data_IF_949513778003
#
_entry.id   IF_949513778003
#
_cell.length_a   1.000
_cell.length_b   1.000
_cell.length_c   1.000
_cell.angle_alpha   90.00
_cell.angle_beta   90.00
_cell.angle_gamma   90.00
#
_symmetry.space_group_name_H-M   'P 1'
#
loop_
_entity.id
_entity.type
_entity.pdbx_description
1 polymer ?
#
# COMPACT_ATOMS: atom_id res chain seq x y z
N UNK A 1 -82.97 67.28 27.99
CA UNK A 1 -83.40 66.31 26.81
C UNK A 1 -82.98 66.56 25.57
N UNK A 2 -81.91 65.66 25.05
CA UNK A 2 -81.81 65.70 23.96
C UNK A 2 -80.16 65.40 23.25
N UNK A 3 -80.40 63.63 22.55
CA UNK A 3 -79.67 62.44 22.19
C UNK A 3 -78.60 63.05 21.43
N UNK A 4 -77.08 62.76 21.42
CA UNK A 4 -76.07 61.98 20.97
C UNK A 4 -76.57 61.10 19.96
N UNK A 5 -75.65 61.44 18.56
CA UNK A 5 -75.67 60.60 17.57
C UNK A 5 -74.14 60.55 17.28
N UNK A 6 -73.67 59.01 17.43
CA UNK A 6 -71.82 58.94 17.26
C UNK A 6 -71.97 59.40 16.05
N UNK A 7 -70.11 59.58 15.75
CA UNK A 7 -69.59 59.57 14.65
C UNK A 7 -68.90 57.64 14.49
N UNK A 8 -69.01 56.99 13.40
CA UNK A 8 -67.86 55.78 13.33
C UNK A 8 -66.33 56.75 13.26
N UNK A 9 -65.50 55.31 13.40
CA UNK A 9 -63.85 55.46 13.64
C UNK A 9 -63.71 55.28 11.97
N UNK A 10 -62.89 55.53 11.33
CA UNK A 10 -61.87 55.50 10.05
C UNK A 10 -61.17 54.40 10.25
N UNK A 11 -61.52 53.79 8.96
CA UNK A 11 -60.40 52.62 9.32
C UNK A 11 -59.06 52.21 9.43
N UNK A 12 -58.05 51.16 10.06
CA UNK A 12 -57.24 51.33 10.36
C UNK A 12 -57.34 49.32 9.81
N UNK A 13 -56.36 49.31 8.24
CA UNK A 13 -56.14 47.90 8.17
C UNK A 13 -55.32 48.15 6.79
N UNK A 14 -53.97 47.90 6.80
CA UNK A 14 -53.37 47.53 5.83
C UNK A 14 -51.87 47.47 5.91
N UNK A 15 -51.55 47.75 7.17
CA UNK A 15 -49.98 48.02 6.90
C UNK A 15 -49.33 46.82 7.34
N UNK A 16 -49.90 46.16 8.42
CA UNK A 16 -49.49 44.77 8.99
C UNK A 16 -48.92 43.70 7.88
N UNK A 17 -49.88 43.37 7.15
CA UNK A 17 -50.27 41.73 6.57
C UNK A 17 -49.19 41.99 5.48
N UNK A 18 -48.71 43.42 5.14
CA UNK A 18 -47.66 43.30 3.92
C UNK A 18 -46.21 43.28 4.79
N UNK A 19 -46.22 43.99 5.43
CA UNK A 19 -44.33 43.82 6.18
C UNK A 19 -43.98 42.08 6.66
N UNK A 20 -45.68 41.63 7.22
CA UNK A 20 -45.14 40.55 7.40
C UNK A 20 -45.19 39.25 6.42
N UNK A 21 -45.37 39.10 5.55
CA UNK A 21 -45.35 38.22 4.12
C UNK A 21 -43.57 39.03 3.44
N UNK A 22 -43.57 40.10 3.57
CA UNK A 22 -41.78 40.78 3.37
C UNK A 22 -40.78 39.57 4.44
N UNK A 23 -41.10 39.54 5.43
CA UNK A 23 -40.22 39.08 6.63
C UNK A 23 -40.31 37.70 6.33
N UNK A 24 -41.50 36.96 6.29
CA UNK A 24 -41.32 35.31 5.92
C UNK A 24 -40.54 34.78 4.18
N UNK A 25 -41.04 35.96 3.07
CA UNK A 25 -40.12 35.91 1.93
C UNK A 25 -38.80 36.01 2.19
N UNK A 26 -38.10 37.40 2.80
CA UNK A 26 -36.58 37.40 3.55
C UNK A 26 -36.18 36.16 3.98
N UNK A 27 -37.30 35.30 5.00
CA UNK A 27 -36.74 34.20 5.72
C UNK A 27 -36.71 32.90 4.70
N UNK A 28 -37.61 33.01 3.54
CA UNK A 28 -37.58 31.77 3.20
C UNK A 28 -36.29 31.96 1.26
N UNK A 29 -35.76 33.14 1.30
CA UNK A 29 -34.23 33.12 0.53
C UNK A 29 -33.50 32.99 1.46
N UNK A 30 -33.18 32.99 2.71
CA UNK A 30 -32.31 32.73 3.31
C UNK A 30 -31.94 31.77 3.83
N UNK A 31 -33.15 30.43 4.04
CA UNK A 31 -33.12 28.91 3.77
C UNK A 31 -32.85 28.70 2.34
N UNK A 32 -32.99 29.27 1.55
CA UNK A 32 -33.17 28.69 -0.06
C UNK A 32 -31.52 28.73 -0.56
N UNK A 33 -31.32 30.12 -0.03
CA UNK A 33 -29.42 30.20 0.06
C UNK A 33 -28.45 29.46 0.96
N UNK A 34 -29.04 29.17 2.05
CA UNK A 34 -28.31 28.14 3.44
C UNK A 34 -28.43 26.98 2.67
N UNK A 35 -29.25 26.48 1.90
CA UNK A 35 -29.39 24.98 1.09
C UNK A 35 -28.40 24.63 -0.24
N UNK A 36 -28.37 25.94 -0.82
CA UNK A 36 -27.80 26.04 -1.97
C UNK A 36 -26.24 25.95 -1.74
N UNK A 37 -25.82 26.96 -0.47
CA UNK A 37 -24.19 26.19 0.28
C UNK A 37 -24.15 25.13 0.59
N UNK A 38 -24.93 24.45 1.57
CA UNK A 38 -24.63 22.82 2.19
C UNK A 38 -24.91 22.23 0.40
N UNK A 39 -25.19 22.18 -0.36
CA UNK A 39 -25.28 21.11 -1.59
C UNK A 39 -24.11 21.88 -2.59
N UNK A 40 -23.92 23.09 -2.84
CA UNK A 40 -22.64 23.37 -3.08
C UNK A 40 -21.49 22.86 -2.34
N UNK A 41 -21.47 22.57 -1.12
CA UNK A 41 -20.30 22.15 0.18
C UNK A 41 -20.14 21.10 -0.19
N UNK A 42 -21.32 20.02 -0.42
CA UNK A 42 -21.53 18.44 -0.92
C UNK A 42 -21.34 17.89 -1.78
N UNK A 43 -21.45 18.63 -2.64
CA UNK A 43 -21.06 18.57 -3.95
C UNK A 43 -19.38 18.91 -4.30
N UNK A 44 -18.81 19.90 -3.73
CA UNK A 44 -17.26 20.32 -3.59
C UNK A 44 -16.73 18.85 -3.00
N UNK A 45 -17.54 18.50 -1.91
CA UNK A 45 -16.93 17.38 -1.01
C UNK A 45 -16.54 16.13 -1.46
N UNK A 46 -18.27 15.57 -2.11
CA UNK A 46 -18.07 14.61 -3.51
C UNK A 46 -17.15 14.71 -4.39
N UNK A 47 -17.38 15.95 -5.09
CA UNK A 47 -16.10 15.52 -6.41
C UNK A 47 -14.99 15.50 -5.84
N UNK A 48 -14.15 16.52 -4.91
CA UNK A 48 -13.09 16.27 -4.64
C UNK A 48 -12.15 14.76 -3.76
N UNK A 49 -13.00 14.32 -2.71
CA UNK A 49 -12.95 13.06 -1.90
C UNK A 49 -13.36 11.95 -2.83
N UNK A 50 -14.06 11.47 -3.28
CA UNK A 50 -15.04 10.52 -4.35
C UNK A 50 -14.71 10.28 -5.47
N UNK A 51 -14.96 11.32 -6.34
CA UNK A 51 -14.96 11.73 -7.58
C UNK A 51 -13.28 11.78 -8.37
N UNK A 52 -13.10 12.76 -7.97
CA UNK A 52 -11.48 12.51 -8.37
C UNK A 52 -10.60 11.69 -8.18
N UNK A 53 -10.21 11.08 -6.95
CA UNK A 53 -9.32 9.78 -6.49
C UNK A 53 -10.03 8.45 -7.29
N UNK A 54 -11.32 8.50 -7.33
CA UNK A 54 -11.73 7.43 -8.50
C UNK A 54 -10.90 7.28 -9.41
N UNK A 55 -11.09 9.06 -10.54
CA UNK A 55 -10.48 8.63 -11.48
C UNK A 55 -8.82 8.49 -11.75
N UNK A 56 -7.73 9.41 -10.65
CA UNK A 56 -6.50 9.27 -10.44
C UNK A 56 -6.24 7.67 -10.67
N UNK A 57 -7.25 6.94 -9.59
CA UNK A 57 -7.31 5.30 -9.68
C UNK A 57 -7.52 4.79 -10.80
N UNK A 58 -8.23 5.04 -11.76
CA UNK A 58 -8.83 4.31 -13.09
C UNK A 58 -7.27 4.45 -14.13
N UNK A 59 -6.90 2.78 -14.44
CA UNK A 59 -5.71 2.71 -15.42
C UNK A 59 -6.13 3.55 -16.51
N UNK A 60 -5.02 4.13 -16.85
CA UNK A 60 -4.29 4.70 -18.25
C UNK A 60 -4.67 3.62 -19.17
N UNK A 61 -5.80 3.90 -20.30
CA UNK A 61 -5.88 2.42 -21.43
C UNK A 61 -4.85 3.20 -22.59
N UNK A 62 -3.50 3.10 -21.97
CA UNK A 62 -2.28 3.07 -23.26
C UNK A 62 -2.16 1.75 -24.07
N UNK A 63 -1.88 2.03 -25.17
CA UNK A 63 -1.75 0.75 -26.08
C UNK A 63 -0.69 -0.02 -25.92
N UNK A 64 -0.93 -1.72 -25.78
CA UNK A 64 0.11 -2.30 -25.88
C UNK A 64 1.51 -2.13 -26.52
N UNK A 65 2.32 -1.91 -26.09
CA UNK A 65 3.55 -2.18 -26.99
C UNK A 65 3.90 -3.78 -27.32
N UNK A 66 3.75 -3.86 -28.57
CA UNK A 66 4.03 -5.25 -29.68
C UNK A 66 5.06 -5.55 -29.51
N UNK A 67 5.62 -5.68 -28.32
CA UNK A 67 7.46 -5.93 -27.82
C UNK A 67 7.51 -7.71 -27.63
N UNK A 68 6.90 -8.63 -28.05
CA UNK A 68 6.82 -10.08 -27.93
C UNK A 68 7.36 -10.19 -26.36
N UNK A 69 6.75 -9.37 -25.84
CA UNK A 69 6.85 -9.67 -23.86
C UNK A 69 6.48 -10.86 -23.50
N UNK A 70 6.77 -11.73 -23.04
CA UNK A 70 5.50 -12.76 -22.10
C UNK A 70 5.12 -11.90 -20.65
N UNK A 71 3.81 -11.73 -20.75
CA UNK A 71 2.72 -11.06 -20.32
C UNK A 71 2.82 -11.88 -18.55
N UNK A 72 3.68 -13.13 -18.36
CA UNK A 72 3.82 -13.61 -17.21
C UNK A 72 5.11 -13.17 -16.52
N UNK A 73 6.01 -13.22 -17.40
CA UNK A 73 7.04 -12.69 -16.47
C UNK A 73 7.61 -11.63 -15.83
N UNK A 74 7.84 -11.83 -14.57
CA UNK A 74 7.89 -10.38 -13.65
C UNK A 74 9.07 -9.61 -14.02
N UNK A 75 9.14 -8.36 -13.87
CA UNK A 75 10.43 -7.40 -14.31
C UNK A 75 10.26 -6.39 -13.24
N UNK A 76 11.55 -5.24 -12.96
CA UNK A 76 11.51 -4.23 -12.11
C UNK A 76 10.59 -3.02 -13.20
N UNK A 77 9.30 -3.23 -13.75
CA UNK A 77 8.72 -2.36 -14.22
C UNK A 77 7.57 -1.42 -13.32
N UNK A 78 8.17 -0.81 -12.34
CA UNK A 78 8.02 0.32 -10.90
C UNK A 78 9.39 0.91 -10.42
N UNK A 79 9.87 1.63 -11.62
CA UNK A 79 10.91 2.37 -11.39
C UNK A 79 10.64 4.10 -10.65
N UNK A 80 9.82 3.98 -10.58
CA UNK A 80 9.21 5.25 -9.30
C UNK A 80 9.03 4.69 -7.81
N UNK A 81 9.40 3.10 -7.69
CA UNK A 81 10.00 3.00 -5.93
C UNK A 81 11.22 2.36 -6.39
N UNK A 82 11.99 2.23 -4.97
CA UNK A 82 13.21 1.85 -4.56
C UNK A 82 13.15 0.34 -5.36
N UNK A 83 12.10 -0.62 -4.73
CA UNK A 83 12.42 -1.85 -4.92
C UNK A 83 10.90 -2.27 -5.66
N UNK A 84 10.54 -2.26 -6.60
CA UNK A 84 8.95 -3.10 -6.86
C UNK A 84 9.58 -4.13 -8.04
N UNK A 85 8.76 -5.03 -8.25
CA UNK A 85 8.47 -6.14 -9.27
C UNK A 85 6.90 -5.99 -9.71
N UNK A 86 6.50 -6.06 -11.17
CA UNK A 86 5.42 -6.50 -11.09
C UNK A 86 5.53 -7.19 -13.21
N UNK A 87 4.46 -7.85 -13.65
CA UNK A 87 4.60 -8.18 -14.91
C UNK A 87 4.44 -7.18 -15.93
N UNK A 88 4.65 -7.27 -17.55
CA UNK A 88 3.89 -6.07 -18.11
C UNK A 88 2.65 -6.25 -18.99
N UNK A 89 2.11 -6.27 -17.76
CA UNK A 89 0.27 -6.17 -18.03
C UNK A 89 -0.27 -5.56 -16.91
N UNK A 90 -1.30 -5.02 -17.43
CA UNK A 90 -2.18 -3.60 -16.94
C UNK A 90 -3.04 -4.37 -15.39
N UNK A 91 -3.03 -5.90 -15.47
CA UNK A 91 -3.24 -6.49 -14.51
C UNK A 91 -3.05 -7.16 -13.32
N UNK A 92 -1.23 -6.89 -13.36
CA UNK A 92 -0.40 -7.57 -12.66
C UNK A 92 -0.74 -7.37 -11.24
N UNK A 93 -0.46 -7.90 -10.59
CA UNK A 93 0.12 -7.85 -9.32
C UNK A 93 0.96 -6.88 -8.69
N UNK A 94 1.42 -6.49 -7.95
CA UNK A 94 2.36 -5.56 -7.83
C UNK A 94 2.96 -6.35 -6.18
N UNK A 95 3.93 -6.03 -6.76
CA UNK A 95 4.93 -6.33 -5.29
C UNK A 95 5.87 -5.14 -5.30
N UNK A 96 6.26 -5.06 -3.77
CA UNK A 96 6.95 -3.91 -3.50
C UNK A 96 7.80 -3.77 -1.65
N UNK A 97 8.72 -3.20 -1.33
CA UNK A 97 9.47 -3.13 -0.43
C UNK A 97 9.11 -1.51 -0.06
N UNK A 98 9.09 -1.60 1.15
CA UNK A 98 8.61 -0.26 2.15
C UNK A 98 9.58 -0.61 3.61
N UNK A 99 10.81 0.61 3.74
CA UNK A 99 11.45 0.11 5.11
C UNK A 99 12.04 1.63 5.94
N UNK A 100 11.94 1.42 7.11
CA UNK A 100 12.35 2.44 7.93
C UNK A 100 12.93 1.73 8.96
N UNK A 101 13.87 2.92 9.73
CA UNK A 101 15.01 2.09 11.04
C UNK A 101 13.67 2.19 12.10
N UNK A 102 13.40 1.17 12.91
CA UNK A 102 13.31 0.81 14.17
C UNK A 102 13.58 2.20 15.18
N UNK A 103 12.90 3.15 15.82
CA UNK A 103 12.95 3.93 16.48
C UNK A 103 13.19 3.54 17.81
N UNK A 104 13.46 2.54 18.18
CA UNK A 104 13.16 2.32 19.75
C UNK A 104 12.03 2.68 20.34
N UNK A 105 12.70 3.20 21.83
CA UNK A 105 12.09 3.62 22.83
C UNK A 105 10.84 5.31 22.37
N UNK A 106 11.74 5.84 21.47
CA UNK A 106 11.13 7.14 20.52
C UNK A 106 9.25 6.50 20.21
N UNK A 107 8.49 7.21 20.30
CA UNK A 107 7.04 6.80 19.95
C UNK A 107 7.37 8.06 18.21
N UNK A 108 8.01 8.23 17.57
CA UNK A 108 8.36 9.48 16.51
C UNK A 108 8.36 8.54 15.56
N UNK A 109 6.81 8.33 14.22
CA UNK A 109 7.53 7.78 13.04
C UNK A 109 8.62 8.20 12.06
N UNK A 110 9.79 6.82 12.36
CA UNK A 110 10.50 7.68 11.24
C UNK A 110 10.89 8.06 9.85
N UNK A 111 11.92 8.11 9.29
CA UNK A 111 11.60 8.63 7.55
C UNK A 111 11.41 7.12 7.01
N UNK A 112 10.04 6.72 6.34
CA UNK A 112 9.52 5.88 5.95
C UNK A 112 10.04 5.72 4.41
N UNK A 113 10.57 4.87 3.86
CA UNK A 113 10.90 5.01 2.19
C UNK A 113 10.14 3.89 1.42
N UNK A 114 9.88 4.07 0.53
CA UNK A 114 9.08 3.99 -0.42
C UNK A 114 9.24 4.39 -2.29
N UNK A 115 8.62 5.66 -2.35
CA UNK A 115 9.24 6.08 -3.39
C UNK A 115 10.40 7.00 -3.38
N UNK A 116 10.58 6.87 -4.67
CA UNK A 116 12.06 7.27 -5.29
C UNK A 116 12.07 9.31 -5.18
N UNK A 117 12.09 9.52 -4.06
CA UNK A 117 12.06 10.97 -3.68
C UNK A 117 13.37 11.66 -2.77
N UNK A 118 13.79 12.52 -3.59
CA UNK A 118 14.89 13.12 -3.59
C UNK A 118 15.21 14.03 -2.31
N UNK A 119 13.96 14.41 -1.68
CA UNK A 119 14.06 14.94 -0.49
C UNK A 119 14.07 14.00 0.98
N UNK A 120 14.03 12.42 0.98
CA UNK A 120 14.00 11.85 2.23
C UNK A 120 15.32 11.66 2.81
N UNK A 121 16.32 12.33 1.83
CA UNK A 121 17.67 12.33 2.58
C UNK A 121 18.62 10.86 2.05
N UNK A 122 18.20 9.84 1.12
CA UNK A 122 18.90 8.84 0.66
C UNK A 122 20.52 9.15 0.00
N UNK A 123 21.79 9.06 0.18
CA UNK A 123 22.68 9.33 -0.51
C UNK A 123 22.99 9.11 -1.68
N UNK A 124 22.24 7.83 -2.19
CA UNK A 124 22.48 7.61 -3.42
C UNK A 124 21.66 5.91 -3.51
N UNK A 125 21.29 5.97 -4.93
CA UNK A 125 20.41 4.53 -4.89
C UNK A 125 20.68 3.73 -6.36
N UNK A 126 20.62 2.74 -6.46
CA UNK A 126 21.05 2.65 -8.14
C UNK A 126 20.98 0.90 -8.24
N UNK A 127 21.06 0.37 -9.51
CA UNK A 127 21.34 -1.06 -10.26
C UNK A 127 23.11 -1.04 -10.21
N UNK A 128 23.51 -1.59 -9.80
CA UNK A 128 24.68 -2.09 -10.36
C UNK A 128 24.67 -3.43 -11.40
N UNK A 129 24.10 -3.71 -11.24
CA UNK A 129 23.67 -4.87 -12.29
C UNK A 129 22.56 -5.51 -12.58
N UNK A 130 21.96 -4.74 -13.74
CA UNK A 130 20.57 -5.51 -14.04
C UNK A 130 20.07 -5.57 -15.54
N UNK A 131 19.37 -6.34 -15.93
CA UNK A 131 18.81 -6.41 -17.05
C UNK A 131 17.32 -6.09 -17.42
N UNK A 132 16.62 -6.05 -16.01
CA UNK A 132 15.42 -5.18 -16.00
C UNK A 132 14.32 -6.10 -15.94
N UNK A 133 14.43 -7.63 -16.19
CA UNK A 133 14.05 -8.75 -16.61
C UNK A 133 13.92 -10.31 -15.76
N UNK A 134 15.51 -10.11 -15.59
CA UNK A 134 15.69 -12.00 -15.37
C UNK A 134 16.68 -11.82 -13.70
N UNK A 135 17.17 -10.38 -13.55
CA UNK A 135 17.75 -10.23 -12.53
C UNK A 135 18.33 -8.87 -12.66
N UNK A 136 18.46 -8.84 -10.84
CA UNK A 136 19.03 -7.22 -10.64
C UNK A 136 19.91 -7.16 -9.15
N UNK A 137 20.53 -6.61 -8.97
CA UNK A 137 21.44 -6.58 -8.14
C UNK A 137 21.62 -5.07 -8.00
N UNK A 138 20.89 -4.47 -6.34
CA UNK A 138 20.93 -2.84 -6.39
C UNK A 138 21.40 -2.56 -5.24
N UNK A 139 22.03 -1.64 -4.64
CA UNK A 139 22.51 -0.77 -3.90
C UNK A 139 21.40 0.44 -3.47
N UNK A 140 21.20 0.72 -2.04
CA UNK A 140 20.56 1.59 -1.51
C UNK A 140 21.01 1.95 -0.47
N UNK A 141 21.87 3.21 -0.54
CA UNK A 141 23.34 4.15 0.59
C UNK A 141 21.50 4.90 1.50
N UNK A 142 21.58 4.55 2.88
CA UNK A 142 20.57 5.06 3.39
C UNK A 142 21.38 6.15 4.45
N UNK A 143 21.03 7.06 5.43
CA UNK A 143 21.35 7.84 6.34
C UNK A 143 22.20 6.79 7.45
N UNK A 144 21.90 5.45 7.82
CA UNK A 144 21.95 4.89 8.59
C UNK A 144 22.39 3.70 7.89
N UNK A 145 21.98 3.10 7.24
CA UNK A 145 22.40 1.70 6.86
C UNK A 145 22.53 1.83 5.26
N UNK A 146 23.57 0.45 4.42
CA UNK A 146 23.03 -0.02 3.41
C UNK A 146 22.44 -1.22 2.82
N UNK A 147 21.40 -0.83 2.06
CA UNK A 147 20.32 -2.00 1.68
C UNK A 147 20.85 -2.91 0.15
N UNK A 148 20.83 -3.76 0.27
CA UNK A 148 21.30 -4.22 -1.10
C UNK A 148 20.00 -4.79 -1.42
N UNK A 149 20.09 -4.89 -2.63
CA UNK A 149 18.21 -6.04 -3.14
C UNK A 149 18.90 -6.53 -4.48
N UNK A 150 19.03 -7.62 -4.20
CA UNK A 150 19.30 -8.97 -5.25
C UNK A 150 18.19 -9.81 -5.52
N UNK A 151 18.24 -9.99 -7.25
CA UNK A 151 16.39 -10.38 -7.05
C UNK A 151 17.12 -11.30 -8.68
N UNK A 152 16.39 -12.21 -8.83
CA UNK A 152 16.76 -13.44 -9.73
C UNK A 152 14.98 -13.97 -10.27
N UNK A 153 14.87 -14.40 -11.56
CA UNK A 153 13.58 -14.74 -12.03
C UNK A 153 13.94 -15.47 -13.44
N UNK A 154 12.89 -16.80 -12.80
CA UNK A 154 13.24 -17.67 -14.02
C UNK A 154 12.08 -18.35 -14.42
N UNK A 155 11.89 -18.35 -15.12
CA UNK A 155 10.08 -18.61 -16.38
C UNK A 155 9.04 -17.75 -15.70
N UNK A 156 8.14 -18.10 -14.85
CA UNK A 156 6.91 -17.48 -13.97
C UNK A 156 7.41 -16.70 -12.48
N UNK A 157 8.50 -17.44 -12.13
CA UNK A 157 9.25 -17.74 -10.21
C UNK A 157 10.15 -16.73 -10.25
N UNK A 158 9.92 -15.83 -9.70
CA UNK A 158 11.18 -15.16 -8.62
C UNK A 158 11.49 -15.24 -7.39
N UNK A 159 13.31 -14.54 -7.12
CA UNK A 159 13.42 -14.70 -5.33
C UNK A 159 14.17 -13.40 -5.33
N UNK A 160 13.69 -12.89 -4.31
CA UNK A 160 14.60 -11.39 -4.05
C UNK A 160 15.10 -11.63 -2.47
N UNK A 161 16.23 -11.25 -2.54
CA UNK A 161 17.44 -11.40 -1.24
C UNK A 161 17.58 -9.66 -0.90
N UNK A 162 16.97 -9.37 0.00
CA UNK A 162 17.03 -8.11 0.91
C UNK A 162 18.27 -8.49 1.91
N UNK A 163 19.37 -7.64 1.75
CA UNK A 163 20.21 -7.60 2.98
C UNK A 163 20.48 -5.99 3.49
N UNK A 164 21.22 -6.06 4.87
CA UNK A 164 21.70 -5.00 5.97
C UNK A 164 23.12 -4.86 5.68
N UNK A 165 23.40 -3.53 5.81
CA UNK A 165 24.88 -3.83 6.04
C UNK A 165 24.99 -1.95 6.77
N UNK A 166 25.52 -2.40 7.63
CA UNK A 166 25.61 -1.30 8.90
C UNK A 166 26.96 -1.67 9.96
N UNK A 167 27.22 -0.65 10.49
CA UNK A 167 28.17 -0.13 11.46
C UNK A 167 27.12 0.17 13.28
N UNK A 168 25.62 0.11 12.59
CA UNK A 168 24.77 0.41 13.77
C UNK A 168 24.27 -0.72 14.34
N UNK A 169 24.24 -1.09 15.83
CA UNK A 169 23.59 -2.15 16.15
C UNK A 169 21.50 -2.24 16.46
N UNK A 170 20.87 -1.42 15.70
CA UNK A 170 19.80 -1.32 15.62
C UNK A 170 19.19 -2.38 14.41
N UNK A 171 17.57 -2.42 14.56
CA UNK A 171 16.93 -3.06 13.68
C UNK A 171 16.02 -2.33 12.66
N UNK A 172 15.84 -2.69 11.70
CA UNK A 172 15.19 -1.93 10.09
C UNK A 172 13.87 -2.93 10.20
N UNK A 173 12.37 -2.64 9.64
CA UNK A 173 11.64 -2.42 9.91
C UNK A 173 11.44 -3.05 8.34
N UNK A 174 11.43 -3.57 7.53
CA UNK A 174 11.29 -4.06 5.98
C UNK A 174 9.93 -4.63 5.69
N UNK A 175 8.92 -3.89 5.15
CA UNK A 175 7.22 -4.26 4.69
C UNK A 175 7.51 -4.93 3.61
N UNK A 176 7.39 -5.50 3.07
CA UNK A 176 6.80 -6.21 1.93
C UNK A 176 5.17 -6.43 1.81
N UNK A 177 4.79 -5.60 0.24
CA UNK A 177 3.77 -5.77 -0.04
C UNK A 177 3.41 -6.05 -1.01
N UNK A 178 2.03 -6.79 -1.27
CA UNK A 178 1.28 -7.18 -2.16
C UNK A 178 0.33 -6.58 -2.50
N UNK A 179 -0.34 -5.99 -3.73
CA UNK A 179 -1.02 -5.54 -4.42
C UNK A 179 -2.05 -6.08 -5.61
N UNK A 180 -3.14 -6.98 -5.15
CA UNK A 180 -3.77 -7.34 -6.40
C UNK A 180 -4.96 -5.79 -7.20
N UNK A 181 -4.61 -5.54 -8.60
CA UNK A 181 -5.18 -4.76 -9.15
C UNK A 181 -6.53 -4.87 -10.24
N UNK A 182 -6.74 -6.29 -9.83
CA UNK A 182 -7.76 -7.19 -10.33
C UNK A 182 -9.30 -7.40 -9.50
N UNK A 183 -10.28 -7.27 -9.81
CA UNK A 183 -11.30 -7.29 -9.51
C UNK A 183 -11.85 -9.01 -8.93
N UNK A 184 -11.41 -10.14 -10.33
CA UNK A 184 -11.57 -11.74 -10.02
C UNK A 184 -10.29 -12.02 -9.23
N UNK A 185 -9.06 -11.17 -9.33
CA UNK A 185 -8.10 -11.80 -8.34
C UNK A 185 -8.35 -11.91 -6.79
N UNK A 186 -7.67 -12.66 -5.86
CA UNK A 186 -7.48 -12.43 -4.37
C UNK A 186 -6.27 -12.88 -3.76
N UNK A 187 -6.18 -12.61 -2.56
CA UNK A 187 -4.99 -13.30 -1.76
C UNK A 187 -5.79 -14.01 -0.48
N UNK A 188 -5.30 -14.92 -0.32
CA UNK A 188 -5.48 -16.11 1.00
C UNK A 188 -4.43 -16.32 1.91
N UNK A 189 -4.42 -15.76 3.09
CA UNK A 189 -3.50 -16.29 4.06
C UNK A 189 -3.88 -18.13 4.38
N UNK A 190 -2.50 -18.53 4.35
CA UNK A 190 -1.75 -19.81 4.33
C UNK A 190 -1.92 -20.58 6.13
N UNK A 191 -1.31 -19.68 6.85
CA UNK A 191 -1.08 -19.76 8.52
C UNK A 191 -2.31 -19.17 9.53
N UNK A 192 -2.69 -20.25 10.05
CA UNK A 192 -3.47 -20.03 10.82
C UNK A 192 -2.81 -19.50 12.45
N UNK A 193 -1.88 -19.45 12.97
CA UNK A 193 -0.87 -18.73 14.06
C UNK A 193 -0.36 -17.89 14.09
N UNK A 194 -1.40 -16.85 13.47
CA UNK A 194 -0.62 -15.28 13.52
C UNK A 194 0.73 -14.91 13.24
N UNK A 195 1.40 -15.87 12.22
CA UNK A 195 2.84 -15.84 11.73
C UNK A 195 2.95 -15.66 10.49
N UNK A 196 2.02 -14.76 9.92
CA UNK A 196 1.95 -14.86 8.21
C UNK A 196 3.08 -14.56 7.75
N UNK A 197 4.01 -15.76 7.48
CA UNK A 197 5.05 -15.94 6.62
C UNK A 197 5.14 -16.40 5.20
N UNK A 198 3.67 -17.04 4.99
CA UNK A 198 3.19 -17.64 3.70
C UNK A 198 2.05 -16.90 3.15
N UNK A 199 1.53 -16.65 2.29
CA UNK A 199 0.25 -16.69 1.50
C UNK A 199 0.33 -17.28 -0.01
N UNK A 200 -0.81 -17.37 -0.31
CA UNK A 200 -1.45 -17.85 -1.64
C UNK A 200 -2.24 -16.67 -2.06
N UNK A 201 -2.21 -16.53 -3.35
CA UNK A 201 -3.33 -15.72 -4.40
C UNK A 201 -3.64 -16.56 -5.17
N UNK A 202 -4.58 -15.87 -6.27
CA UNK A 202 -4.88 -16.31 -7.09
C UNK A 202 -5.24 -14.86 -8.02
N UNK A 203 -4.88 -15.00 -9.26
CA UNK A 203 -4.43 -13.83 -9.84
C UNK A 203 -5.16 -14.06 -11.44
N UNK A 204 -6.02 -14.07 -12.24
CA UNK A 204 -6.25 -14.07 -13.76
C UNK A 204 -5.05 -14.31 -14.35
N UNK A 205 -4.48 -13.43 -14.21
CA UNK A 205 -2.87 -13.84 -15.69
C UNK A 205 -2.24 -14.59 -15.14
N UNK A 206 -2.02 -15.11 -13.31
CA UNK A 206 -0.82 -15.85 -13.40
C UNK A 206 -0.82 -17.05 -12.65
N UNK A 207 -2.58 -17.38 -12.77
CA UNK A 207 -3.31 -18.18 -11.68
C UNK A 207 -2.87 -18.24 -10.38
N UNK A 208 -2.91 -19.50 -10.01
CA UNK A 208 -2.89 -19.62 -8.45
C UNK A 208 -1.00 -19.80 -8.44
N UNK A 209 -0.61 -18.67 -7.28
CA UNK A 209 0.83 -18.64 -6.75
C UNK A 209 0.93 -18.54 -4.98
N UNK A 210 1.85 -18.60 -4.66
CA UNK A 210 2.51 -18.76 -3.22
C UNK A 210 3.42 -17.86 -3.06
N UNK A 211 3.81 -17.09 -2.22
CA UNK A 211 4.42 -16.24 -1.44
C UNK A 211 5.35 -16.86 0.31
N UNK A 212 6.34 -16.84 -0.25
CA UNK A 212 7.18 -17.22 1.05
C UNK A 212 7.90 -16.24 1.33
N UNK A 213 8.44 -15.96 3.05
CA UNK A 213 9.70 -14.99 3.62
C UNK A 213 10.30 -16.17 3.97
N UNK A 214 11.35 -16.21 3.64
CA UNK A 214 12.48 -16.97 4.36
C UNK A 214 13.88 -16.04 5.10
N UNK A 215 13.44 -16.33 6.23
CA UNK A 215 14.26 -15.34 7.61
C UNK A 215 14.81 -16.10 8.46
N UNK A 216 15.82 -16.21 9.15
CA UNK A 216 16.59 -16.97 10.51
C UNK A 216 16.26 -15.95 11.80
N UNK A 217 15.24 -14.91 11.18
CA UNK A 217 14.67 -14.52 12.49
C UNK A 217 13.57 -14.68 13.12
N UNK A 218 13.23 -14.68 14.67
CA UNK A 218 12.49 -15.24 15.64
C UNK A 218 10.66 -15.03 14.82
N UNK A 219 9.96 -15.69 15.02
CA UNK A 219 8.68 -15.19 14.43
C UNK A 219 7.75 -13.84 15.16
N UNK A 220 8.41 -13.89 16.27
CA UNK A 220 7.84 -12.64 17.07
C UNK A 220 7.86 -11.31 16.25
N UNK A 221 8.91 -10.99 15.82
CA UNK A 221 9.53 -10.23 14.78
C UNK A 221 8.84 -9.74 13.45
N UNK A 222 8.14 -10.61 13.01
CA UNK A 222 6.80 -10.76 11.77
C UNK A 222 5.52 -10.01 12.41
N UNK A 223 4.76 -9.33 11.47
CA UNK A 223 3.42 -8.59 11.78
C UNK A 223 3.23 -8.35 10.26
N UNK A 224 1.74 -8.28 10.05
CA UNK A 224 1.27 -8.30 9.09
C UNK A 224 -0.47 -6.98 9.14
N UNK A 225 -0.39 -7.02 7.82
CA UNK A 225 -1.96 -6.44 7.73
C UNK A 225 -2.52 -6.86 6.19
N UNK A 226 -3.73 -7.61 6.78
CA UNK A 226 -4.60 -7.69 4.97
C UNK A 226 -5.71 -6.95 5.01
N UNK A 227 -5.84 -6.44 4.17
CA UNK A 227 -7.10 -5.79 3.76
C UNK A 227 -8.05 -5.83 2.24
N UNK A 228 -9.29 -6.41 2.78
CA UNK A 228 -10.20 -6.86 1.62
C UNK A 228 -10.81 -5.54 0.77
N UNK A 229 -11.21 -4.27 1.96
CA UNK A 229 -12.60 -3.46 1.52
C UNK A 229 -11.58 -2.39 0.45
N UNK A 230 -10.60 -2.29 -0.26
CA UNK A 230 -10.06 -1.65 -1.80
C UNK A 230 -10.82 -2.15 -2.52
N UNK A 231 -11.78 -1.91 -2.97
CA UNK A 231 -12.94 -1.69 -4.07
C UNK A 231 -12.15 -0.98 -5.57
N UNK A 232 -11.40 -0.25 -5.03
CA UNK A 232 -10.10 0.41 -6.04
C UNK A 232 -8.25 0.96 -4.94
N UNK A 233 -7.82 -0.28 -5.40
CA UNK A 233 -6.70 -0.41 -4.49
C UNK A 233 -5.43 0.82 -5.61
N UNK A 234 -5.50 2.09 -4.60
CA UNK A 234 -4.50 2.77 -5.25
C UNK A 234 -3.43 2.49 -4.52
N UNK A 235 -2.37 2.34 -6.04
CA UNK A 235 -0.74 1.93 -5.58
C UNK A 235 -0.21 3.60 -4.81
N UNK A 236 -1.00 4.38 -4.82
CA UNK A 236 -0.31 5.65 -4.72
C UNK A 236 -0.10 6.14 -3.20
N UNK A 237 -1.01 5.44 -2.27
CA UNK A 237 -1.32 5.61 -1.38
C UNK A 237 -0.82 4.67 -0.26
N UNK A 238 0.03 3.39 -1.12
CA UNK A 238 0.22 2.12 0.06
C UNK A 238 1.31 2.78 1.20
N UNK A 239 2.14 3.65 0.89
CA UNK A 239 3.01 4.33 2.21
C UNK A 239 2.67 4.57 3.56
N UNK A 240 1.21 5.57 2.58
CA UNK A 240 0.33 6.12 3.95
C UNK A 240 -0.19 4.90 4.47
N UNK A 241 -1.35 4.28 4.10
CA UNK A 241 -2.13 3.45 4.60
C UNK A 241 -1.53 2.60 5.36
N UNK A 242 0.61 2.20 5.11
CA UNK A 242 1.48 1.41 5.74
C UNK A 242 1.22 2.04 7.21
N UNK A 243 1.60 3.57 7.58
CA UNK A 243 2.32 4.26 8.11
C UNK A 243 0.48 4.57 8.79
N UNK A 244 -0.30 4.83 8.65
CA UNK A 244 -1.31 4.84 9.49
C UNK A 244 -1.73 3.66 9.96
N UNK A 245 -1.47 1.87 9.50
CA UNK A 245 -2.04 0.83 10.28
C UNK A 245 -0.76 0.66 11.44
N UNK A 246 0.00 0.98 10.96
CA UNK A 246 1.70 0.92 11.94
C UNK A 246 1.19 1.72 13.25
N UNK A 247 1.35 0.13 13.98
CA UNK A 247 0.63 0.29 15.71
C UNK A 247 2.30 0.14 16.45
N UNK A 248 2.39 1.25 17.81
CA UNK A 248 3.13 1.42 18.90
C UNK A 248 3.06 0.04 19.71
N UNK A 249 4.06 -1.11 19.49
CA UNK A 249 3.85 -2.10 20.31
C UNK A 249 4.98 -1.62 21.38
N UNK A 250 4.07 -1.76 22.60
CA UNK A 250 4.51 -1.24 23.94
C UNK A 250 5.83 -2.58 24.84
N UNK A 251 5.03 -3.77 24.51
CA UNK A 251 5.86 -4.52 25.33
C UNK A 251 7.36 -4.82 24.46
N UNK A 252 7.40 -4.68 23.33
CA UNK A 252 8.81 -4.73 22.14
C UNK A 252 9.55 -3.63 22.25
N UNK A 253 8.51 -2.69 22.56
CA UNK A 253 9.33 -1.10 21.95
C UNK A 253 9.74 -0.83 20.61
N UNK A 254 8.55 -1.16 19.65
CA UNK A 254 9.10 -1.26 18.45
C UNK A 254 7.70 -0.86 17.68
N UNK A 255 7.99 -0.34 16.62
CA UNK A 255 6.77 -0.53 15.74
C UNK A 255 6.56 -1.30 14.32
N UNK A 256 5.30 -2.31 14.56
CA UNK A 256 4.71 -3.51 13.92
C UNK A 256 3.22 -3.01 13.57
N UNK A 257 3.27 -3.98 12.40
CA UNK A 257 1.33 -4.11 11.88
C UNK A 257 0.83 -4.34 12.94
N UNK A 258 -0.53 -4.30 12.77
CA UNK A 258 -1.34 -4.75 14.00
C UNK A 258 -1.74 -6.15 13.42
N UNK A 259 -1.34 -7.21 13.05
CA UNK A 259 -1.72 -8.34 12.50
C UNK A 259 -2.93 -8.79 12.90
N UNK A 260 -3.64 -7.94 12.15
CA UNK A 260 -5.32 -8.46 11.59
C UNK A 260 -6.15 -7.59 10.30
N UNK A 261 -6.96 -8.56 9.74
CA UNK A 261 -7.61 -8.17 8.80
C UNK A 261 -8.91 -7.19 9.28
N UNK A 262 -8.60 -6.17 7.85
CA UNK A 262 -9.32 -4.95 7.57
C UNK A 262 -10.40 -5.25 6.70
N UNK A 263 -11.63 -5.68 6.86
CA UNK A 263 -13.02 -5.70 6.35
C UNK A 263 -13.00 -6.68 5.67
N UNK A 264 -14.41 -7.68 5.56
CA UNK A 264 -14.85 -8.49 4.92
C UNK A 264 -14.64 -10.28 5.65
N UNK A 265 -15.22 -10.93 5.63
CA UNK A 265 -15.22 -12.74 6.71
C UNK A 265 -14.01 -12.97 5.61
N UNK A 266 -13.13 -13.95 6.63
CA UNK A 266 -11.82 -14.43 6.14
C UNK A 266 -12.03 -15.17 5.07
N UNK A 267 -11.24 -14.62 3.87
CA UNK A 267 -10.58 -15.12 3.12
C UNK A 267 -9.94 -15.07 1.69
N UNK A 268 -10.53 -13.14 1.73
CA UNK A 268 -10.41 -12.85 0.24
C UNK A 268 -10.20 -11.36 0.44
N UNK A 269 -8.45 -11.12 0.44
CA UNK A 269 -7.98 -9.89 0.73
C UNK A 269 -7.24 -9.20 -1.02
N UNK A 270 -7.25 -8.24 -1.37
CA UNK A 270 -6.81 -7.06 -2.15
C UNK A 270 -5.72 -6.83 -1.89
N UNK A 271 -4.88 -6.58 -0.24
CA UNK A 271 -3.90 -6.09 -0.32
C UNK A 271 -3.26 -7.19 1.21
N UNK A 272 -1.93 -7.67 0.96
CA UNK A 272 -1.54 -7.70 2.37
C UNK A 272 -0.25 -6.97 2.24
N UNK A 273 0.39 -6.59 3.57
CA UNK A 273 1.69 -5.93 3.57
C UNK A 273 2.13 -6.77 5.11
N UNK A 274 3.71 -7.81 4.93
CA UNK A 274 3.84 -8.66 5.78
C UNK A 274 5.44 -7.34 5.97
N UNK A 275 5.64 -7.50 7.65
CA UNK A 275 6.53 -6.16 7.74
C UNK A 275 7.26 -7.63 8.78
N UNK A 276 8.67 -7.25 8.52
CA UNK A 276 9.60 -8.08 9.59
C UNK A 276 10.84 -6.92 10.52
N UNK A 277 10.72 -6.96 11.42
CA UNK A 277 12.24 -5.85 12.35
C UNK A 277 13.42 -7.15 11.99
N UNK A 278 13.73 -7.07 11.00
CA UNK A 278 15.40 -7.87 10.68
C UNK A 278 16.72 -6.73 11.50
N UNK A 279 17.45 -7.53 12.19
CA UNK A 279 18.28 -7.11 12.49
C UNK A 279 19.51 -6.52 11.66
N UNK A 280 20.61 -5.23 11.74
CA UNK A 280 21.28 -5.17 10.89
C UNK A 280 22.27 -5.85 10.66
N UNK A 281 22.60 -6.12 9.62
CA UNK A 281 23.70 -6.97 9.20
C UNK A 281 23.49 -8.35 8.91
N UNK A 282 21.64 -8.52 8.96
CA UNK A 282 20.77 -9.99 8.04
C UNK A 282 20.40 -9.86 7.08
N UNK A 283 20.27 -10.81 6.37
CA UNK A 283 19.25 -11.19 5.45
C UNK A 283 18.10 -11.73 5.40
N UNK A 284 16.93 -11.07 4.51
CA UNK A 284 15.99 -12.09 4.29
C UNK A 284 15.76 -12.33 2.87
N UNK A 285 15.04 -13.40 2.75
CA UNK A 285 14.48 -13.76 0.88
C UNK A 285 12.81 -14.03 1.37
N UNK A 286 12.53 -13.46 -0.04
CA UNK A 286 10.80 -13.65 -0.50
C UNK A 286 10.87 -14.54 -2.08
N UNK A 287 10.14 -15.41 -1.95
CA UNK A 287 10.10 -15.84 -3.21
C UNK A 287 8.80 -16.54 -4.03
N UNK A 288 8.52 -15.73 -4.74
CA UNK A 288 7.48 -16.08 -5.84
C UNK A 288 7.30 -17.17 -6.42
N UNK A 289 6.42 -18.50 -6.30
CA UNK A 289 6.56 -19.68 -6.98
C UNK A 289 4.66 -19.97 -7.57
N UNK A 290 4.77 -20.19 -8.54
CA UNK A 290 3.52 -20.39 -9.39
C UNK A 290 3.24 -21.86 -9.36
N UNK A 291 2.03 -21.96 -9.33
CA UNK A 291 1.80 -24.05 -8.98
C UNK A 291 2.58 -24.74 -9.73
N UNK A 292 3.15 -24.42 -10.97
CA UNK A 292 3.70 -25.07 -12.61
C UNK A 292 4.84 -25.30 -11.90
N UNK A 293 5.82 -24.24 -11.34
CA UNK A 293 7.10 -23.89 -10.77
C UNK A 293 7.71 -23.42 -9.39
N UNK A 294 8.39 -23.92 -9.22
CA UNK A 294 9.60 -23.94 -7.54
C UNK A 294 10.27 -22.75 -7.80
N UNK A 295 10.06 -21.56 -6.81
CA UNK A 295 11.48 -20.36 -7.12
C UNK A 295 12.56 -21.32 -6.46
N UNK A 296 13.30 -20.40 -7.37
CA UNK A 296 15.08 -21.12 -7.19
C UNK A 296 15.26 -20.35 -5.59
N UNK A 297 15.67 -21.22 -4.24
CA UNK A 297 16.09 -20.85 -3.31
C UNK A 297 17.91 -20.92 -3.43
N UNK A 298 18.21 -19.79 -2.39
CA UNK A 298 19.74 -19.66 -2.77
C UNK A 298 19.91 -20.74 -1.91
N UNK A 299 21.55 -21.72 -2.69
CA UNK A 299 21.75 -22.95 -2.10
C UNK A 299 22.65 -22.05 -1.12
N UNK A 300 22.81 -22.19 0.00
CA UNK A 300 23.96 -21.76 1.95
C UNK A 300 25.00 -22.72 1.15
N UNK A 301 26.20 -22.30 1.05
CA UNK A 301 27.40 -22.44 0.68
C UNK A 301 27.95 -23.91 1.37
N UNK A 302 27.47 -23.41 3.10
CA UNK A 302 27.23 -24.76 3.64
C UNK A 302 27.00 -26.02 3.18
N UNK A 303 26.24 -26.47 1.67
CA UNK A 303 25.62 -27.51 1.38
C UNK A 303 26.71 -27.87 0.42
N UNK A 304 27.93 -27.19 0.40
CA UNK A 304 29.02 -27.60 -0.87
C UNK A 304 29.91 -28.22 0.32
N UNK A 305 30.15 -29.49 1.05
CA UNK A 305 30.86 -30.20 1.58
C UNK A 305 30.83 -31.69 1.10
N UNK A 306 31.07 -32.14 0.03
CA UNK A 306 31.60 -33.44 -0.48
C UNK A 306 31.28 -33.59 -2.19
N UNK A 307 31.63 -33.23 -2.96
CA UNK A 307 32.48 -34.17 -3.99
C UNK A 307 33.27 -33.39 -4.99
N UNK A 308 34.35 -33.93 -4.14
CA UNK A 308 35.99 -33.82 -5.07
C UNK A 308 36.11 -35.21 -5.27
N UNK A 309 35.47 -35.35 -6.55
CA UNK A 309 35.75 -36.78 -7.59
C UNK A 309 36.82 -36.89 -8.21
N UNK A 310 38.04 -36.92 -7.93
CA UNK A 310 38.90 -37.30 -8.84
C UNK A 310 38.62 -37.53 -10.34
N UNK A 311 38.66 -36.65 -11.26
CA UNK A 311 38.92 -37.31 -12.83
C UNK A 311 40.23 -36.48 -13.42
N UNK A 312 40.87 -37.71 -13.49
CA UNK A 312 42.47 -37.47 -14.25
C UNK A 312 41.90 -37.07 -15.79
N UNK A 313 42.92 -35.72 -15.84
CA UNK A 313 43.67 -35.89 -17.01
C UNK A 313 44.49 -34.48 -17.16
#
# INVERSE_FOLDING_TARGET
MKRQRGSPPKGAGNGSTKAEKESVLWRMLAVTVMMVFVAMGAQYYYHNYVYLPGLISQKSDLPQLGLNLDRKTWGTYRSHVYFGLRTPHQNSPLFGLIWYEQPGMNVIVPPVRHWCDQNEGIKGYGWTLADGRTFGKQTIRDSSFDLTTDWINEGHTWTARIATHSTIKTKVALVFYFLIQDAESFLHRLDENDELRSFRGYSQLLGNFTVTLHSDVSSEEYSFLAESTLHYPDATRIKEAVIAATEVDRDHQVLRLPNRYVGGEQGQTKFIAIQINLPMNASIEVSFSNDDEKALTAVRDSDFVGTETSYIA
#
